data_IF_953072458505
#
_entry.id   IF_953072458505
#
_cell.length_a   1.000
_cell.length_b   1.000
_cell.length_c   1.000
_cell.angle_alpha   90.00
_cell.angle_beta   90.00
_cell.angle_gamma   90.00
#
_symmetry.space_group_name_H-M   'P 1'
#
loop_
_entity.id
_entity.type
_entity.pdbx_description
1 polymer ?
#
# COMPACT_ATOMS: atom_id res chain seq x y z
N UNK A 1 25.33 2.83 -9.48
CA UNK A 1 25.61 1.01 -9.84
C UNK A 1 24.12 0.66 -8.49
N UNK A 2 24.11 1.37 -7.62
CA UNK A 2 22.89 0.88 -6.56
C UNK A 2 21.50 1.53 -7.06
N UNK A 3 21.43 2.88 -7.42
CA UNK A 3 20.06 3.10 -8.66
C UNK A 3 19.72 2.03 -9.34
N UNK A 4 20.44 1.63 -10.63
CA UNK A 4 20.11 0.54 -11.26
C UNK A 4 19.67 -0.76 -10.72
N UNK A 5 20.32 -1.15 -9.54
CA UNK A 5 19.60 -2.23 -8.94
C UNK A 5 18.11 -1.88 -8.41
N UNK A 6 17.92 -0.85 -7.77
CA UNK A 6 16.61 -0.68 -7.53
C UNK A 6 15.74 -0.63 -8.31
N UNK A 7 15.73 0.27 -9.68
CA UNK A 7 15.11 0.14 -10.92
C UNK A 7 15.20 -1.13 -11.32
N UNK A 8 15.83 -2.04 -11.41
CA UNK A 8 16.06 -3.73 -11.71
C UNK A 8 14.70 -3.92 -10.96
N UNK A 9 14.74 -4.13 -9.36
CA UNK A 9 14.04 -4.58 -8.71
C UNK A 9 12.60 -4.30 -9.36
N UNK A 10 12.26 -2.51 -8.79
CA UNK A 10 10.78 -2.23 -9.37
C UNK A 10 10.38 -2.49 -11.02
N UNK A 11 11.18 -3.34 -11.35
CA UNK A 11 10.52 -3.67 -12.94
C UNK A 11 10.18 -4.96 -12.82
N UNK A 12 10.86 -5.85 -11.70
CA UNK A 12 10.38 -7.25 -11.64
C UNK A 12 9.10 -7.32 -10.86
N UNK A 13 9.38 -6.23 -10.28
CA UNK A 13 7.45 -6.43 -9.27
C UNK A 13 6.39 -5.88 -9.77
N UNK A 14 6.97 -4.75 -11.61
CA UNK A 14 6.07 -4.45 -12.51
C UNK A 14 5.47 -5.39 -13.21
N UNK A 15 6.28 -6.48 -13.65
CA UNK A 15 6.43 -7.54 -14.67
C UNK A 15 5.57 -8.76 -13.38
N UNK A 16 5.17 -8.52 -12.05
CA UNK A 16 4.49 -9.59 -11.20
C UNK A 16 3.12 -8.70 -11.49
N UNK A 17 3.09 -7.40 -11.00
CA UNK A 17 1.37 -6.65 -10.54
C UNK A 17 0.81 -6.74 -12.08
N UNK A 18 1.81 -6.26 -13.17
CA UNK A 18 0.72 -6.80 -14.54
C UNK A 18 -0.29 -7.81 -14.76
N UNK A 19 -0.03 -8.65 -13.96
CA UNK A 19 -1.17 -9.87 -14.19
C UNK A 19 -2.24 -10.30 -12.96
N UNK A 20 -2.01 -8.83 -12.06
CA UNK A 20 -3.21 -8.61 -11.14
C UNK A 20 -4.46 -8.37 -11.61
N UNK A 21 -5.49 -8.77 -10.78
CA UNK A 21 -7.07 -8.55 -11.62
C UNK A 21 -7.23 -7.57 -11.49
N UNK A 22 -6.24 -6.72 -10.73
CA UNK A 22 -6.79 -4.80 -10.49
C UNK A 22 -5.51 -4.17 -11.10
N UNK A 23 -6.68 -3.08 -12.30
CA UNK A 23 -5.92 -2.25 -13.54
C UNK A 23 -4.74 -1.44 -12.74
N UNK A 24 -5.26 -1.01 -11.49
CA UNK A 24 -4.20 0.04 -11.00
C UNK A 24 -3.26 -0.42 -9.86
N UNK A 25 -2.81 -1.60 -10.08
CA UNK A 25 -1.56 -1.46 -8.62
C UNK A 25 -0.26 -1.08 -9.14
N UNK A 26 -0.06 -1.40 -10.48
CA UNK A 26 1.42 -0.89 -10.79
C UNK A 26 1.78 0.92 -10.34
N UNK A 27 0.29 1.69 -11.13
CA UNK A 27 0.12 3.16 -10.37
C UNK A 27 0.09 3.45 -8.97
N UNK A 28 -0.45 2.62 -7.98
CA UNK A 28 -0.37 2.15 -6.60
C UNK A 28 0.77 2.46 -6.19
N UNK A 29 1.66 1.26 -6.85
CA UNK A 29 3.16 1.02 -6.24
C UNK A 29 3.91 2.26 -6.60
N UNK A 30 3.56 2.76 -7.52
CA UNK A 30 4.54 4.38 -7.91
C UNK A 30 4.24 5.59 -7.03
N UNK A 31 2.86 5.23 -6.76
CA UNK A 31 2.09 6.20 -6.10
C UNK A 31 2.48 6.59 -4.70
N UNK A 32 2.53 5.12 -3.79
CA UNK A 32 2.78 4.83 -2.56
C UNK A 32 4.69 5.20 -2.49
N UNK A 33 5.06 4.72 -3.39
CA UNK A 33 6.70 4.99 -3.58
C UNK A 33 7.14 6.53 -3.87
N UNK A 34 6.27 7.44 -4.06
CA UNK A 34 6.47 9.03 -4.25
C UNK A 34 5.94 9.26 -3.17
N UNK A 35 4.50 9.34 -2.53
CA UNK A 35 4.44 9.85 -1.03
C UNK A 35 4.61 9.52 0.03
N UNK A 36 5.66 8.15 -0.19
CA UNK A 36 6.58 7.98 0.78
C UNK A 36 8.03 8.81 0.75
N UNK A 37 8.20 9.41 -0.46
CA UNK A 37 9.69 10.56 -0.66
C UNK A 37 9.20 11.84 -0.35
N UNK A 38 7.63 12.03 -0.10
CA UNK A 38 7.73 13.17 0.37
C UNK A 38 7.26 13.55 2.10
N UNK A 39 6.88 12.06 2.91
CA UNK A 39 7.34 11.82 4.12
C UNK A 39 8.70 11.88 4.77
N UNK A 40 9.52 10.90 3.81
CA UNK A 40 10.75 10.73 4.03
C UNK A 40 11.79 10.71 2.91
N UNK A 41 12.16 12.28 2.62
CA UNK A 41 13.55 12.84 1.26
C UNK A 41 14.40 11.72 1.35
N UNK A 42 14.98 11.26 1.98
CA UNK A 42 16.34 10.19 2.30
C UNK A 42 16.24 8.90 2.24
N UNK A 43 14.41 8.87 2.10
CA UNK A 43 14.61 7.32 2.49
C UNK A 43 15.72 5.98 2.27
N UNK A 44 16.06 5.30 2.70
CA UNK A 44 16.87 4.21 2.27
C UNK A 44 15.94 3.17 1.28
N UNK A 45 17.08 2.33 1.02
CA UNK A 45 16.52 1.85 -0.65
C UNK A 45 15.63 0.72 0.32
N UNK A 46 15.48 -0.07 1.12
CA UNK A 46 15.30 -1.04 1.71
C UNK A 46 13.52 -0.64 1.96
N UNK A 47 13.49 0.59 2.32
CA UNK A 47 12.09 1.12 2.96
C UNK A 47 11.72 1.82 1.36
N UNK A 48 12.29 2.31 -0.02
CA UNK A 48 11.72 2.31 -0.75
C UNK A 48 11.04 1.00 -2.13
N UNK A 49 11.62 0.03 -1.48
CA UNK A 49 11.71 -1.55 -2.39
C UNK A 49 10.05 -1.67 -1.31
N UNK A 50 10.69 -1.92 0.12
CA UNK A 50 9.39 -2.52 0.64
C UNK A 50 7.90 -1.32 0.42
N UNK A 51 8.01 -0.02 0.47
CA UNK A 51 6.69 0.78 -0.22
C UNK A 51 6.50 0.34 -2.07
N UNK A 52 7.55 -0.17 -2.43
CA UNK A 52 6.89 -0.20 -3.98
C UNK A 52 6.57 -1.67 -4.28
N UNK A 53 6.66 -2.69 -3.85
CA UNK A 53 6.78 -4.13 -3.25
C UNK A 53 5.66 -4.49 -1.99
N UNK A 54 5.10 -3.60 -1.52
CA UNK A 54 4.04 -4.08 -0.55
C UNK A 54 2.95 -4.69 -0.63
N UNK A 55 2.49 -4.49 -2.26
CA UNK A 55 1.02 -5.11 -2.57
C UNK A 55 1.47 -6.09 -4.27
N UNK A 56 2.73 -6.53 -4.11
CA UNK A 56 3.11 -7.49 -4.96
C UNK A 56 2.55 -9.09 -5.09
N UNK A 57 2.38 -9.74 -4.04
CA UNK A 57 1.39 -10.92 -4.14
C UNK A 57 0.24 -10.95 -4.71
N UNK A 58 -0.59 -9.61 -5.11
CA UNK A 58 -1.65 -9.40 -5.98
C UNK A 58 -1.38 -9.99 -7.53
N UNK A 59 -0.32 -9.94 -8.04
CA UNK A 59 0.06 -10.64 -9.53
C UNK A 59 0.51 -11.90 -9.60
N UNK A 60 0.51 -12.36 -8.46
CA UNK A 60 1.28 -13.55 -8.55
C UNK A 60 -0.72 -14.59 -7.79
N UNK A 61 -1.10 -14.77 -6.54
CA UNK A 61 -2.08 -15.11 -6.33
C UNK A 61 -3.33 -14.90 -7.13
N UNK A 62 -3.36 -13.39 -7.30
CA UNK A 62 -4.52 -12.75 -8.13
C UNK A 62 -5.56 -12.39 -7.40
N UNK A 63 -5.46 -12.51 -5.62
CA UNK A 63 -6.23 -12.38 -5.16
C UNK A 63 -6.20 -11.18 -4.13
N UNK A 64 -8.04 -10.86 -4.22
CA UNK A 64 -7.71 -9.05 -3.71
C UNK A 64 -9.12 -8.99 -2.06
N UNK A 65 -8.85 -8.36 -1.37
CA UNK A 65 -9.94 -7.91 -0.31
C UNK A 65 -11.38 -7.88 -1.33
N UNK A 66 -11.63 -7.63 -2.38
CA UNK A 66 -13.30 -7.57 -2.99
C UNK A 66 -13.04 -8.95 -3.86
N UNK A 67 -12.47 -9.67 -4.58
CA UNK A 67 -12.76 -11.25 -4.56
C UNK A 67 -12.98 -12.17 -4.05
N UNK A 68 -11.76 -12.03 -2.84
CA UNK A 68 -12.07 -13.33 -2.14
C UNK A 68 -12.54 -13.08 -0.94
N UNK A 69 -13.15 -12.35 -0.34
CA UNK A 69 -14.09 -12.20 1.05
C UNK A 69 -15.43 -12.15 0.80
N UNK A 70 -15.74 -12.21 -0.62
CA UNK A 70 -17.02 -12.59 -0.70
C UNK A 70 -17.71 -13.91 -1.16
N UNK A 71 -16.46 -15.16 -0.93
CA UNK A 71 -16.99 -16.45 -0.74
C UNK A 71 -16.88 -17.11 0.57
N UNK A 72 -17.44 -16.47 0.94
CA UNK A 72 -17.60 -17.34 2.81
C UNK A 72 -16.75 -17.63 3.32
N UNK A 73 -15.29 -17.34 2.94
CA UNK A 73 -13.87 -18.14 3.71
C UNK A 73 -13.97 -18.75 5.18
N UNK A 74 -14.76 -18.10 6.16
CA UNK A 74 -14.40 -17.64 7.69
C UNK A 74 -13.41 -16.48 7.88
N UNK A 75 -12.19 -16.30 6.97
CA UNK A 75 -11.29 -15.57 7.44
C UNK A 75 -11.56 -14.13 7.60
N UNK A 76 -11.13 -13.54 8.72
CA UNK A 76 -11.37 -12.35 8.68
C UNK A 76 -11.04 -10.84 8.12
N UNK A 77 -11.15 -9.90 8.19
CA UNK A 77 -10.46 -8.80 7.10
C UNK A 77 -9.28 -8.86 7.26
N UNK A 78 -8.80 -8.89 9.05
CA UNK A 78 -7.57 -9.13 9.62
C UNK A 78 -6.32 -10.12 9.17
N UNK A 79 -6.99 -11.31 9.24
CA UNK A 79 -6.21 -12.65 8.59
C UNK A 79 -5.93 -12.22 7.10
N UNK A 80 -6.92 -12.09 5.85
CA UNK A 80 -6.49 -11.46 5.08
C UNK A 80 -5.46 -10.83 5.03
N UNK A 81 -5.51 -9.47 5.35
CA UNK A 81 -4.42 -8.55 5.71
C UNK A 81 -3.07 -8.82 5.71
N UNK A 82 -3.07 -9.67 7.13
CA UNK A 82 -2.33 -10.59 7.22
C UNK A 82 -1.07 -11.43 6.61
N UNK A 83 -1.99 -12.56 6.01
CA UNK A 83 -1.86 -12.82 5.34
C UNK A 83 -1.01 -12.50 3.84
N UNK A 84 -1.91 -11.79 3.08
CA UNK A 84 -1.45 -10.73 2.40
C UNK A 84 0.31 -9.84 2.41
N UNK A 85 0.15 -9.54 3.58
CA UNK A 85 1.94 -8.87 4.09
C UNK A 85 2.76 -9.84 4.10
N UNK A 86 2.26 -11.34 4.32
CA UNK A 86 3.32 -12.15 4.58
C UNK A 86 3.96 -12.73 2.91
N UNK A 87 2.60 -12.90 2.25
CA UNK A 87 2.70 -13.15 1.15
C UNK A 87 4.06 -12.59 0.37
N UNK A 88 3.31 -11.02 -0.21
CA UNK A 88 4.16 -9.92 -0.16
C UNK A 88 5.60 -9.97 -0.06
N UNK A 89 5.77 -9.74 1.24
CA UNK A 89 7.08 -9.88 1.95
C UNK A 89 8.16 -11.00 1.39
N UNK A 90 7.29 -12.15 1.30
CA UNK A 90 8.22 -13.83 0.73
C UNK A 90 8.54 -13.95 -0.69
N UNK A 91 7.75 -12.90 -1.47
CA UNK A 91 7.97 -12.77 -2.38
C UNK A 91 9.01 -11.54 -3.06
N UNK A 92 9.07 -10.30 -2.43
CA UNK A 92 10.51 -9.64 -2.82
C UNK A 92 11.36 -10.34 -2.05
N UNK A 93 11.23 -11.12 -0.89
CA UNK A 93 12.71 -11.82 -0.38
C UNK A 93 13.35 -12.71 -1.65
N UNK A 94 12.51 -13.49 -2.21
CA UNK A 94 12.96 -14.50 -3.04
C UNK A 94 13.01 -13.60 -4.68
N UNK A 95 12.53 -12.42 -4.94
CA UNK A 95 13.66 -11.74 -6.07
C UNK A 95 14.59 -10.93 -5.43
N UNK A 96 15.13 -10.63 -4.50
CA UNK A 96 16.00 -10.05 -3.90
C UNK A 96 17.17 -11.00 -3.37
N UNK A 97 16.63 -11.92 -3.05
CA UNK A 97 17.95 -13.29 -2.48
C UNK A 97 18.12 -13.83 -4.48
N UNK A 98 17.39 -13.86 -5.76
CA UNK A 98 18.13 -14.49 -6.70
C UNK A 98 19.05 -13.03 -7.29
N UNK A 99 18.95 -11.99 -7.09
CA UNK A 99 19.41 -10.91 -7.64
C UNK A 99 20.87 -10.38 -6.34
N UNK A 100 21.30 -11.52 -5.38
CA UNK A 100 22.12 -11.11 -4.96
C UNK A 100 22.35 -9.85 -3.36
N UNK A 101 21.49 -9.69 -3.54
CA UNK A 101 21.19 -9.16 -1.95
C UNK A 101 21.57 -9.70 -0.56
N UNK A 102 22.26 -9.24 0.17
CA UNK A 102 22.86 -9.86 1.57
C UNK A 102 21.50 -10.00 2.33
N UNK A 103 21.52 -11.10 2.98
CA UNK A 103 20.41 -11.39 4.15
C UNK A 103 19.87 -10.69 4.98
N UNK A 104 20.65 -9.10 5.20
CA UNK A 104 20.59 -8.58 6.31
C UNK A 104 19.35 -7.48 5.48
N UNK A 105 19.67 -7.24 4.25
CA UNK A 105 18.90 -6.14 3.34
C UNK A 105 17.42 -6.88 3.15
N UNK A 106 17.57 -8.37 2.77
CA UNK A 106 16.68 -8.85 2.52
C UNK A 106 15.18 -8.99 3.74
N UNK A 107 16.12 -9.32 4.95
CA UNK A 107 15.54 -9.38 6.18
C UNK A 107 14.26 -8.40 6.73
N UNK A 108 15.06 -7.19 6.32
CA UNK A 108 14.58 -5.60 6.31
C UNK A 108 13.65 -5.81 5.63
N UNK A 109 13.83 -5.65 3.96
CA UNK A 109 12.61 -4.87 3.48
C UNK A 109 11.26 -6.42 3.66
N UNK A 110 12.00 -7.36 4.27
CA UNK A 110 10.60 -8.51 4.31
C UNK A 110 9.92 -7.80 5.74
N UNK A 111 10.57 -7.57 6.70
CA UNK A 111 10.12 -6.98 7.79
C UNK A 111 9.49 -5.57 7.92
N UNK A 112 9.57 -4.77 6.62
CA UNK A 112 8.87 -3.24 6.57
C UNK A 112 7.77 -3.92 6.05
N UNK A 113 7.47 -4.97 5.01
CA UNK A 113 6.36 -5.36 3.95
C UNK A 113 5.03 -6.22 4.93
N UNK A 114 6.19 -7.10 5.31
CA UNK A 114 4.91 -7.77 7.19
C UNK A 114 4.70 -6.80 7.70
N UNK A 115 4.83 -5.67 7.90
CA UNK A 115 4.33 -4.85 9.10
C UNK A 115 3.49 -3.33 8.48
N UNK A 116 3.65 -3.25 7.15
CA UNK A 116 2.77 -2.59 6.74
C UNK A 116 1.68 -2.07 6.93
N UNK A 117 0.56 -3.00 7.26
CA UNK A 117 -0.46 -3.25 7.40
C UNK A 117 -1.02 -2.35 9.11
N UNK A 118 0.08 -2.72 9.90
CA UNK A 118 -0.15 -2.24 11.02
C UNK A 118 0.72 -1.28 11.70
N UNK A 119 2.15 -1.37 10.83
CA UNK A 119 2.97 -0.50 10.94
C UNK A 119 4.02 -0.42 12.88
N UNK A 120 4.46 -0.32 13.57
CA UNK A 120 4.87 -0.42 14.28
C UNK A 120 6.32 0.25 14.67
N UNK A 121 7.36 0.87 13.86
CA UNK A 121 8.51 1.61 13.95
C UNK A 121 8.26 2.88 12.94
N UNK A 122 8.69 3.64 12.76
CA UNK A 122 9.22 5.12 11.73
C UNK A 122 9.59 4.11 10.67
N UNK A 123 9.92 3.46 10.17
CA UNK A 123 9.84 3.32 8.40
C UNK A 123 8.79 2.54 7.98
N UNK A 124 8.08 1.51 8.91
CA UNK A 124 6.78 0.64 8.69
C UNK A 124 5.63 1.37 9.36
N UNK A 125 5.41 2.43 9.73
CA UNK A 125 4.63 3.57 9.52
C UNK A 125 4.55 5.05 8.22
N UNK A 126 6.05 4.90 8.11
CA UNK A 126 5.96 5.46 7.07
C UNK A 126 5.47 5.15 5.46
N UNK A 127 5.90 3.79 5.04
CA UNK A 127 5.12 3.07 4.06
C UNK A 127 3.31 2.91 4.82
N UNK A 128 3.44 2.54 5.57
CA UNK A 128 1.87 2.49 5.84
C UNK A 128 0.83 3.89 5.89
N UNK A 129 1.61 4.67 5.99
CA UNK A 129 1.30 6.36 5.67
C UNK A 129 1.18 6.49 3.83
N UNK A 130 2.38 6.11 3.60
CA UNK A 130 2.51 6.72 2.10
C UNK A 130 0.93 5.55 1.20
N UNK A 131 1.29 4.44 1.85
CA UNK A 131 0.08 3.68 1.20
C UNK A 131 -1.45 4.04 1.69
N UNK A 132 -1.53 4.33 2.45
CA UNK A 132 -2.88 5.02 3.12
C UNK A 132 -2.81 6.13 1.92
N UNK A 133 -1.99 7.69 1.93
CA UNK A 133 -2.13 8.49 1.44
C UNK A 133 -2.07 8.21 -0.21
N UNK A 134 -1.97 6.92 -1.00
CA UNK A 134 -1.93 6.70 -2.65
C UNK A 134 -3.33 6.34 -2.69
N UNK A 135 -4.08 5.59 -1.61
CA UNK A 135 -5.66 5.37 -1.52
C UNK A 135 -6.14 6.69 -1.47
N UNK A 136 -6.04 7.41 -0.88
CA UNK A 136 -7.05 8.98 -1.14
C UNK A 136 -6.55 9.49 -2.08
N UNK A 137 -5.64 9.80 -2.68
CA UNK A 137 -5.07 9.96 -3.87
C UNK A 137 -5.74 9.67 -5.25
N UNK A 138 -5.72 8.51 -5.38
CA UNK A 138 -5.91 7.55 -6.72
C UNK A 138 -6.90 6.52 -6.32
N UNK A 139 -6.80 5.26 -5.15
CA UNK A 139 -8.03 4.51 -5.33
C UNK A 139 -9.26 4.77 -4.86
N UNK A 140 -9.69 5.97 -4.12
CA UNK A 140 -10.87 6.16 -3.46
C UNK A 140 -11.69 6.32 -4.56
N UNK A 141 -11.32 6.94 -5.93
CA UNK A 141 -12.29 6.87 -6.95
C UNK A 141 -13.26 5.47 -7.74
N UNK A 142 -12.12 4.70 -8.02
CA UNK A 142 -12.17 3.41 -8.10
C UNK A 142 -13.24 2.60 -7.39
N UNK A 143 -12.75 2.60 -6.00
CA UNK A 143 -13.53 1.85 -4.87
C UNK A 143 -14.77 2.44 -4.63
N UNK A 144 -15.24 3.90 -4.67
CA UNK A 144 -16.33 4.38 -4.50
C UNK A 144 -17.32 3.92 -5.65
N UNK A 145 -16.54 3.80 -6.84
CA UNK A 145 -17.68 3.65 -8.12
C UNK A 145 -17.95 2.22 -7.70
N UNK A 146 -17.01 1.14 -7.52
CA UNK A 146 -17.45 -0.41 -7.32
C UNK A 146 -18.24 -0.25 -6.08
N UNK A 147 -18.34 0.21 -4.99
CA UNK A 147 -18.78 -0.29 -3.58
C UNK A 147 -19.64 1.15 -3.10
N UNK A 148 -19.72 1.83 -4.05
CA UNK A 148 -20.62 3.19 -3.45
C UNK A 148 -20.37 3.72 -1.85
N UNK A 149 -21.07 4.69 -1.95
CA UNK A 149 -20.98 6.04 -0.31
C UNK A 149 -20.62 4.83 1.19
N UNK A 150 -21.58 4.52 1.61
CA UNK A 150 -21.24 3.61 2.27
C UNK A 150 -20.19 2.94 2.72
N UNK A 151 -19.96 2.33 1.74
CA UNK A 151 -18.83 1.13 1.92
C UNK A 151 -17.47 2.27 1.62
N UNK A 152 -17.32 3.15 1.18
CA UNK A 152 -16.58 4.26 0.85
C UNK A 152 -16.31 4.65 2.22
N UNK A 153 -17.26 5.54 2.75
CA UNK A 153 -17.30 5.80 4.47
C UNK A 153 -16.61 5.21 5.23
N UNK A 154 -16.95 3.59 5.21
CA UNK A 154 -16.37 2.61 5.95
C UNK A 154 -14.95 2.63 5.96
N UNK A 155 -13.97 2.39 4.55
CA UNK A 155 -12.77 2.00 4.49
C UNK A 155 -12.01 3.67 4.74
N UNK A 156 -12.56 5.03 4.20
CA UNK A 156 -11.85 5.98 4.21
C UNK A 156 -11.55 6.11 6.25
N UNK A 157 -12.86 5.93 7.08
CA UNK A 157 -12.78 5.76 8.38
C UNK A 157 -11.57 4.56 8.50
N UNK A 158 -11.28 3.59 8.07
CA UNK A 158 -9.82 2.67 8.50
C UNK A 158 -8.96 3.10 8.28
N UNK A 159 -9.09 3.71 6.85
CA UNK A 159 -7.89 4.07 6.26
C UNK A 159 -7.25 5.69 6.79
N UNK A 160 -8.45 6.67 7.81
CA UNK A 160 -7.53 7.54 8.30
C UNK A 160 -7.12 7.21 9.79
N UNK A 161 -7.81 6.35 10.24
CA UNK A 161 -7.68 5.86 11.44
C UNK A 161 -6.17 5.52 12.00
N UNK A 162 -5.51 4.58 11.03
CA UNK A 162 -4.47 4.24 11.13
C UNK A 162 -2.86 4.89 10.70
N UNK A 163 -3.72 5.94 10.22
CA UNK A 163 -2.15 6.77 9.51
C UNK A 163 -1.42 8.18 11.18
N UNK A 164 -0.50 8.62 10.92
CA UNK A 164 0.38 9.42 11.79
C UNK A 164 -0.56 10.94 11.16
N UNK A 165 -0.23 11.81 12.10
CA UNK A 165 -0.80 13.43 12.25
C UNK A 165 -0.23 14.01 10.66
N UNK A 166 0.66 13.73 10.02
CA UNK A 166 1.30 14.18 9.22
C UNK A 166 0.70 13.87 7.99
N UNK A 167 0.69 12.29 7.53
CA UNK A 167 -0.26 12.15 6.96
C UNK A 167 -1.60 12.27 6.61
N UNK A 168 -2.27 12.20 7.87
CA UNK A 168 -3.55 12.93 7.26
C UNK A 168 -3.80 14.56 7.01
N UNK A 169 -2.74 15.14 7.34
CA UNK A 169 -2.78 16.62 6.66
C UNK A 169 -2.54 16.77 5.65
N UNK A 170 -1.53 15.68 5.22
CA UNK A 170 -1.53 15.40 3.65
C UNK A 170 -2.77 15.24 3.18
N UNK A 171 -3.57 14.41 3.51
CA UNK A 171 -4.92 13.60 3.39
C UNK A 171 -5.64 14.81 3.02
N UNK A 172 -5.76 15.40 4.12
CA UNK A 172 -6.58 16.52 4.29
C UNK A 172 -6.22 17.95 2.67
N UNK A 173 -5.33 18.06 2.56
CA UNK A 173 -4.96 18.64 1.34
C UNK A 173 -4.92 18.18 -0.03
N UNK A 174 -5.52 17.30 0.18
CA UNK A 174 -5.97 16.52 -1.46
C UNK A 174 -7.01 17.12 -2.09
N UNK A 175 -6.96 17.81 -3.36
CA UNK A 175 -7.79 18.51 -4.41
C UNK A 175 -8.47 16.95 -4.74
N UNK A 176 -10.04 16.68 -4.16
CA UNK A 176 -11.02 15.48 -4.62
C UNK A 176 -11.77 16.13 -5.79
N UNK A 177 -11.35 15.98 -6.74
CA UNK A 177 -12.72 16.00 -7.75
C UNK A 177 -13.72 16.11 -8.27
N UNK A 178 -14.56 15.27 -6.79
CA UNK A 178 -15.54 14.24 -7.15
C UNK A 178 -16.40 15.15 -5.80
N UNK A 179 -17.17 15.86 -5.64
CA UNK A 179 -17.77 16.72 -4.53
C UNK A 179 -18.31 15.21 -3.64
N UNK A 180 -18.59 14.32 -3.87
CA UNK A 180 -19.24 13.24 -3.03
C UNK A 180 -17.97 12.44 -2.40
N UNK A 181 -16.80 12.35 -3.18
CA UNK A 181 -15.76 11.84 -2.26
C UNK A 181 -15.55 12.65 -1.49
N UNK A 182 -15.34 14.02 -1.72
CA UNK A 182 -14.62 15.42 -1.34
C UNK A 182 -15.68 15.57 0.50
N UNK A 183 -16.64 15.48 0.06
CA UNK A 183 -18.00 15.59 1.21
C UNK A 183 -17.71 13.96 2.11
N UNK A 184 -17.55 12.45 1.77
CA UNK A 184 -17.42 11.65 2.75
C UNK A 184 -16.03 11.78 3.51
N UNK A 185 -15.13 11.92 2.81
CA UNK A 185 -13.23 12.18 3.13
C UNK A 185 -12.91 13.26 4.18
N UNK A 186 -13.83 14.28 4.16
CA UNK A 186 -13.33 15.56 4.87
C UNK A 186 -14.64 15.35 6.06
N UNK A 187 -15.91 14.56 5.65
CA UNK A 187 -16.65 14.32 7.27
C UNK A 187 -16.39 13.32 7.77
N UNK A 188 -15.80 12.39 7.32
CA UNK A 188 -14.84 11.28 8.13
C UNK A 188 -14.28 11.95 9.18
N UNK A 189 -13.06 12.65 8.04
CA UNK A 189 -11.39 13.01 9.00
C UNK A 189 -11.67 14.09 9.96
N UNK A 190 -12.90 14.93 9.64
CA UNK A 190 -13.68 16.19 10.33
C UNK A 190 -14.17 15.55 11.89
N UNK A 191 -14.72 14.32 12.00
CA UNK A 191 -15.07 13.24 13.27
C UNK A 191 -14.06 12.64 13.96
N UNK A 192 -12.69 12.57 13.28
CA UNK A 192 -11.99 11.52 14.20
C UNK A 192 -10.75 12.78 14.85
N UNK A 193 -10.45 13.85 14.33
CA UNK A 193 -9.69 14.95 14.78
C UNK A 193 -10.28 15.75 15.84
#
# INVERSE_FOLDING_TARGET
MEEARLEKVKKQVDDILKESPLDFEIIHAQLTLKNLLEIIPDADDAVKIAAYAHDVERGVYKITETYNLKDNSGASIDEFKKQHAIRSAKIISDILEKDGFEKEFIDHVARIVEKHEVGGDEKTNAVMDADSISYFDYNVYEFFKKNGPEKTKNKVRFMSSRVSPRALEIIKNIDYKDDEIREIVQGVINETG
#
